data_IF_303399447957
#
_entry.id   IF_303399447957
#
_cell.length_a   1.000
_cell.length_b   1.000
_cell.length_c   1.000
_cell.angle_alpha   90.00
_cell.angle_beta   90.00
_cell.angle_gamma   90.00
#
_symmetry.space_group_name_H-M   'P 1'
#
loop_
_entity.id
_entity.type
_entity.pdbx_description
1 polymer ?
#
# COMPACT_ATOMS: atom_id res chain seq x y z
N UNK A 1 23.01 29.61 12.54
CA UNK A 1 23.31 28.81 11.76
C UNK A 1 22.58 27.85 12.50
N UNK A 2 21.58 27.21 12.11
CA UNK A 2 20.57 26.26 12.15
C UNK A 2 19.73 25.42 11.31
N UNK A 3 19.91 23.94 11.55
CA UNK A 3 19.53 23.52 10.08
C UNK A 3 18.44 22.82 10.61
N UNK A 4 17.22 23.21 9.67
CA UNK A 4 16.10 22.62 9.56
C UNK A 4 16.03 21.10 8.54
N UNK A 5 16.50 20.19 8.86
CA UNK A 5 16.02 18.82 8.59
C UNK A 5 14.28 18.43 8.30
N UNK A 6 13.75 19.01 7.01
CA UNK A 6 12.78 18.11 6.16
C UNK A 6 12.92 16.40 6.58
N UNK A 7 12.14 15.81 7.46
CA UNK A 7 12.01 14.57 6.66
C UNK A 7 10.82 14.13 5.83
N UNK A 8 10.78 13.10 5.00
CA UNK A 8 10.34 12.89 3.57
C UNK A 8 9.86 11.35 3.91
N UNK A 9 8.71 11.26 4.36
CA UNK A 9 8.20 9.81 4.47
C UNK A 9 7.51 9.13 3.63
N UNK A 10 8.18 8.13 2.88
CA UNK A 10 7.59 6.99 1.95
C UNK A 10 7.72 5.63 2.23
N UNK A 11 6.69 4.59 2.44
CA UNK A 11 6.42 3.85 2.64
C UNK A 11 7.16 2.45 3.06
N UNK A 12 6.76 0.80 2.60
CA UNK A 12 6.91 -0.53 1.54
C UNK A 12 7.55 -1.58 2.59
N UNK A 13 6.72 -2.76 1.77
CA UNK A 13 6.83 -4.28 2.01
C UNK A 13 7.94 -5.71 2.31
N UNK A 14 7.84 -6.77 3.19
CA UNK A 14 8.71 -7.54 3.31
C UNK A 14 8.78 -9.46 2.79
N UNK A 15 9.70 -10.28 3.72
CA UNK A 15 10.25 -11.42 3.50
C UNK A 15 11.03 -12.08 1.85
N UNK A 16 11.57 -13.05 1.78
CA UNK A 16 11.34 -14.37 2.03
C UNK A 16 12.33 -15.47 1.82
N UNK A 17 12.07 -16.47 2.33
CA UNK A 17 13.00 -17.90 2.36
C UNK A 17 14.76 -18.01 2.74
N UNK A 18 15.05 -19.52 3.08
CA UNK A 18 14.51 -20.70 3.75
C UNK A 18 15.69 -21.83 4.69
N UNK A 19 14.95 -22.18 5.79
CA UNK A 19 15.41 -23.60 6.04
C UNK A 19 14.72 -24.52 7.34
N UNK A 20 15.07 -25.65 7.41
CA UNK A 20 14.19 -26.44 8.24
C UNK A 20 14.98 -27.27 9.26
N UNK A 21 14.65 -26.78 10.39
CA UNK A 21 14.63 -28.40 11.53
C UNK A 21 13.42 -27.95 12.77
N UNK A 22 13.00 -29.12 13.74
CA UNK A 22 11.86 -28.65 14.63
C UNK A 22 12.60 -28.85 16.25
N UNK A 23 12.34 -28.47 17.05
CA UNK A 23 11.83 -28.37 18.29
C UNK A 23 11.42 -27.21 19.34
N UNK A 24 10.58 -27.29 20.07
CA UNK A 24 10.11 -26.22 21.12
C UNK A 24 11.41 -25.20 21.73
N UNK A 25 10.76 -24.56 21.41
CA UNK A 25 11.20 -22.55 22.42
C UNK A 25 10.40 -21.46 21.98
N UNK A 26 10.11 -21.33 23.01
CA UNK A 26 9.18 -19.67 22.85
C UNK A 26 7.63 -19.45 21.73
N UNK A 27 6.81 -19.64 22.57
CA UNK A 27 5.66 -18.41 22.19
C UNK A 27 6.24 -17.19 22.67
N UNK A 28 7.01 -16.52 21.85
CA UNK A 28 7.29 -15.21 22.42
C UNK A 28 5.36 -14.50 22.32
N UNK A 29 5.09 -14.27 23.21
CA UNK A 29 3.85 -13.51 23.84
C UNK A 29 4.11 -12.10 23.44
N UNK A 30 4.05 -11.34 22.66
CA UNK A 30 4.22 -9.79 22.73
C UNK A 30 3.07 -9.51 23.19
N UNK A 31 3.45 -8.92 24.88
CA UNK A 31 3.08 -8.47 25.66
C UNK A 31 2.09 -7.29 25.07
N UNK A 32 2.65 -6.76 23.78
CA UNK A 32 1.74 -5.57 23.15
C UNK A 32 0.45 -5.77 23.15
N UNK A 33 -0.41 -4.92 23.75
CA UNK A 33 -1.63 -5.04 23.29
C UNK A 33 -2.07 -4.91 21.88
N UNK A 34 -2.02 -6.06 20.91
CA UNK A 34 -2.44 -5.79 19.61
C UNK A 34 -3.32 -4.96 19.15
N UNK A 35 -4.49 -4.36 19.87
CA UNK A 35 -5.41 -3.98 19.45
C UNK A 35 -5.26 -2.40 19.84
N UNK A 36 -4.28 -2.13 20.57
CA UNK A 36 -3.67 -0.64 20.83
C UNK A 36 -2.58 -0.39 19.90
N UNK A 37 -1.48 -1.30 19.83
CA UNK A 37 -0.74 -1.40 18.48
C UNK A 37 -1.52 -0.63 17.14
N UNK A 38 -2.76 -1.57 16.25
CA UNK A 38 -3.14 -1.28 14.95
C UNK A 38 -4.24 0.19 15.80
N UNK A 39 -4.60 0.76 16.48
CA UNK A 39 -4.89 1.84 16.76
C UNK A 39 -3.98 2.61 16.31
N UNK A 40 -2.89 2.71 17.17
CA UNK A 40 -1.85 3.65 16.48
C UNK A 40 -1.37 3.59 15.23
N UNK A 41 -1.08 2.37 14.61
CA UNK A 41 -0.88 2.12 12.86
C UNK A 41 -1.54 3.29 12.61
N UNK A 42 -2.99 2.70 12.43
CA UNK A 42 -4.40 3.36 11.56
C UNK A 42 -3.88 5.19 12.42
N UNK A 43 -3.51 5.53 13.24
CA UNK A 43 -3.26 7.29 13.69
C UNK A 43 -2.20 7.22 12.37
N UNK A 44 -0.98 6.93 12.76
CA UNK A 44 0.21 7.07 12.25
C UNK A 44 0.09 7.00 10.77
N UNK A 45 -0.40 6.20 9.77
CA UNK A 45 -0.22 6.65 8.66
C UNK A 45 -1.57 7.35 8.23
N UNK A 46 -2.50 7.27 8.72
CA UNK A 46 -3.57 8.65 8.54
C UNK A 46 -2.55 10.09 9.05
N UNK A 47 -1.59 10.17 9.54
CA UNK A 47 -1.23 11.47 10.19
C UNK A 47 -0.13 11.61 8.67
N UNK A 48 0.32 10.50 8.19
CA UNK A 48 1.34 10.53 7.40
C UNK A 48 0.92 10.97 5.99
N UNK A 49 -0.47 10.59 5.58
CA UNK A 49 -0.74 10.77 4.22
C UNK A 49 -0.46 12.51 3.73
N UNK A 50 -0.03 12.46 2.48
CA UNK A 50 0.25 13.79 2.29
C UNK A 50 1.43 14.38 2.30
N UNK A 51 2.22 14.02 3.14
CA UNK A 51 3.24 14.12 3.86
C UNK A 51 4.89 13.93 2.70
N UNK A 52 4.15 14.03 1.34
CA UNK A 52 5.24 13.95 0.51
C UNK A 52 5.75 14.79 -0.09
N UNK A 53 6.89 14.76 -0.31
CA UNK A 53 7.74 15.72 -0.61
C UNK A 53 8.68 15.68 -2.01
N UNK A 54 8.91 16.57 -2.79
CA UNK A 54 9.11 16.61 -4.16
C UNK A 54 7.96 16.42 -5.10
N UNK A 55 6.24 16.52 -4.75
CA UNK A 55 5.48 16.71 -5.42
C UNK A 55 5.05 18.47 -6.21
N UNK A 56 4.76 18.28 -6.98
CA UNK A 56 4.20 19.48 -7.44
C UNK A 56 2.98 19.59 -6.71
N UNK A 57 2.33 20.92 -7.30
CA UNK A 57 1.09 21.73 -6.47
C UNK A 57 -0.23 20.59 -6.67
N UNK A 58 -0.13 20.28 -8.61
CA UNK A 58 -0.97 19.31 -9.26
C UNK A 58 -1.19 18.12 -8.12
N UNK A 59 -0.30 17.52 -8.60
CA UNK A 59 0.08 16.03 -7.48
C UNK A 59 -0.11 16.34 -5.90
N UNK A 60 0.16 17.56 -5.30
CA UNK A 60 -0.54 17.58 -3.70
C UNK A 60 -2.30 17.25 -3.74
N UNK A 61 -2.87 18.46 -5.17
CA UNK A 61 -4.51 18.56 -5.18
C UNK A 61 -4.55 17.18 -5.37
N UNK A 62 -4.29 16.40 -6.26
CA UNK A 62 -4.96 15.12 -6.57
C UNK A 62 -4.29 13.92 -5.75
N UNK A 63 -2.90 13.98 -4.57
CA UNK A 63 -3.48 12.97 -3.79
C UNK A 63 -4.30 13.80 -2.52
N UNK A 64 -4.29 14.70 -2.05
CA UNK A 64 -5.85 15.31 -1.02
C UNK A 64 -7.07 14.99 -1.79
N UNK A 65 -7.16 15.01 -2.66
CA UNK A 65 -8.39 14.40 -3.03
C UNK A 65 -8.64 12.94 -3.08
N UNK A 66 -7.41 11.91 -2.73
CA UNK A 66 -7.54 10.95 -2.21
C UNK A 66 -7.58 10.36 -1.45
N UNK A 67 -7.42 11.69 -0.17
CA UNK A 67 -7.16 11.60 1.41
C UNK A 67 -8.57 10.35 2.15
N UNK A 68 -9.87 11.10 1.45
CA UNK A 68 -11.14 10.10 2.29
C UNK A 68 -10.96 8.90 1.95
N UNK A 69 -10.67 8.56 0.80
CA UNK A 69 -10.58 6.93 0.29
C UNK A 69 -9.21 6.31 0.94
N UNK A 70 -8.26 6.90 1.14
CA UNK A 70 -7.29 6.72 1.93
C UNK A 70 -7.76 6.27 3.79
N UNK A 71 -8.09 7.34 4.01
CA UNK A 71 -8.74 6.62 5.43
C UNK A 71 -9.47 5.74 5.72
N UNK A 72 -10.44 5.93 4.96
CA UNK A 72 -11.91 4.94 4.95
C UNK A 72 -10.85 3.16 4.58
N UNK A 73 -10.06 3.12 4.11
CA UNK A 73 -9.26 2.04 3.74
C UNK A 73 -8.27 1.70 4.73
N UNK A 74 -8.00 2.66 5.58
CA UNK A 74 -6.75 2.66 7.09
C UNK A 74 -7.72 2.06 7.93
N UNK A 75 -9.54 2.23 8.35
CA UNK A 75 -10.35 2.22 9.40
C UNK A 75 -10.67 0.79 8.86
N UNK A 76 -11.14 0.69 7.76
CA UNK A 76 -11.79 -0.91 6.94
C UNK A 76 -10.80 -1.64 7.49
N UNK A 77 -8.95 -1.77 7.20
CA UNK A 77 -8.12 -2.29 7.89
C UNK A 77 -8.24 -2.77 9.20
N UNK A 78 -8.46 -1.57 9.78
CA UNK A 78 -8.24 -1.66 11.67
C UNK A 78 -9.11 -2.55 11.91
N UNK A 79 -10.61 -2.53 11.55
CA UNK A 79 -11.62 -3.45 11.90
C UNK A 79 -11.58 -4.85 11.66
N UNK A 80 -10.13 -5.60 10.81
CA UNK A 80 -9.87 -6.44 9.96
C UNK A 80 -8.50 -6.84 10.40
N UNK A 81 -7.65 -6.08 11.40
CA UNK A 81 -6.44 -6.50 11.44
C UNK A 81 -5.26 -7.21 11.45
N UNK A 82 -6.93 -8.32 12.18
CA UNK A 82 -6.09 -9.87 12.97
C UNK A 82 -6.64 -11.22 11.62
N UNK A 83 -7.67 -10.06 10.94
CA UNK A 83 -7.76 -11.49 9.32
C UNK A 83 -7.86 -10.62 8.63
N UNK A 84 -7.02 -9.69 7.62
CA UNK A 84 -7.63 -8.86 6.07
C UNK A 84 -7.89 -9.57 5.30
N UNK A 85 -8.15 -11.24 5.28
CA UNK A 85 -8.79 -12.11 4.36
C UNK A 85 -10.51 -11.95 4.05
N UNK A 86 -10.29 -11.34 5.62
CA UNK A 86 -12.20 -11.17 5.60
C UNK A 86 -12.53 -9.87 5.08
N UNK A 87 -12.13 -8.87 4.80
CA UNK A 87 -12.33 -7.49 4.55
C UNK A 87 -13.40 -7.78 3.18
N UNK A 88 -14.29 -7.55 3.35
CA UNK A 88 -15.46 -7.39 2.33
C UNK A 88 -14.88 -6.04 0.98
N UNK A 89 -14.37 -6.71 0.24
CA UNK A 89 -14.02 -5.73 -1.11
C UNK A 89 -15.08 -5.43 -1.37
N UNK A 90 -15.72 -4.03 -1.81
CA UNK A 90 -16.36 -3.26 -2.01
C UNK A 90 -15.56 -2.25 -3.27
N UNK A 91 -16.10 -2.01 -4.16
CA UNK A 91 -15.47 -0.98 -5.07
C UNK A 91 -15.83 0.13 -4.51
N UNK A 92 -14.91 1.04 -5.05
CA UNK A 92 -15.71 2.61 -4.41
C UNK A 92 -16.41 2.82 -6.01
N UNK A 93 -17.52 3.89 -5.84
CA UNK A 93 -19.14 4.09 -6.46
C UNK A 93 -18.09 4.52 -7.65
N UNK A 94 -16.80 5.91 -8.09
CA UNK A 94 -16.34 6.07 -9.19
C UNK A 94 -15.73 4.62 -9.69
N UNK A 95 -15.32 3.53 -9.42
CA UNK A 95 -14.58 2.74 -9.87
C UNK A 95 -15.66 1.33 -10.73
N UNK A 96 -16.62 1.93 -9.83
CA UNK A 96 -18.16 0.92 -10.34
C UNK A 96 -18.48 1.60 -11.58
N UNK A 97 -18.42 2.75 -11.46
CA UNK A 97 -18.46 3.61 -13.45
C UNK A 97 -17.90 3.03 -14.24
N UNK A 98 -17.08 2.60 -14.03
CA UNK A 98 -15.54 2.49 -14.96
C UNK A 98 -15.89 0.32 -14.84
N UNK A 99 -15.70 -0.09 -13.89
CA UNK A 99 -16.45 -1.75 -14.15
C UNK A 99 -18.06 -1.42 -15.28
N UNK A 100 -18.77 -0.92 -14.62
CA UNK A 100 -20.46 -0.70 -16.05
C UNK A 100 -19.89 -0.61 -17.34
N UNK A 101 -19.13 0.62 -17.66
CA UNK A 101 -18.27 0.94 -18.81
C UNK A 101 -17.82 -0.47 -19.71
N UNK A 102 -17.24 -1.14 -18.97
CA UNK A 102 -16.24 -2.36 -19.25
C UNK A 102 -17.34 -3.25 -19.32
N UNK A 103 -18.32 -3.77 -19.05
CA UNK A 103 -19.22 -4.19 -18.50
C UNK A 103 -20.35 -4.34 -20.16
N UNK A 104 -20.95 -2.86 -20.52
CA UNK A 104 -20.82 -2.58 -21.11
C UNK A 104 -21.04 -2.77 -22.54
N UNK A 105 -19.60 -2.63 -23.02
CA UNK A 105 -18.92 -2.44 -24.24
C UNK A 105 -17.44 -3.14 -24.24
N UNK A 106 -16.91 -3.82 -23.49
CA UNK A 106 -15.98 -5.09 -23.75
C UNK A 106 -16.55 -6.27 -23.65
N UNK A 107 -15.91 -7.14 -23.74
CA UNK A 107 -15.71 -8.29 -23.67
C UNK A 107 -16.38 -9.28 -22.39
N UNK A 108 -17.10 -10.13 -22.15
CA UNK A 108 -17.24 -10.89 -20.91
C UNK A 108 -16.24 -11.26 -20.12
N UNK A 109 -15.24 -11.49 -20.57
CA UNK A 109 -13.91 -12.15 -20.72
C UNK A 109 -13.59 -11.19 -19.84
N UNK A 110 -12.96 -10.00 -20.81
CA UNK A 110 -12.51 -8.35 -20.13
C UNK A 110 -13.00 -8.28 -18.87
N UNK A 111 -14.37 -8.08 -18.78
CA UNK A 111 -15.24 -7.26 -17.70
C UNK A 111 -15.14 -8.06 -16.67
N UNK A 112 -14.70 -9.43 -16.63
CA UNK A 112 -14.53 -10.36 -15.58
C UNK A 112 -12.94 -10.42 -14.93
N UNK A 113 -12.27 -10.38 -15.68
CA UNK A 113 -10.62 -10.27 -15.81
C UNK A 113 -10.76 -8.71 -15.06
N UNK A 114 -11.05 -7.46 -15.39
CA UNK A 114 -11.07 -6.04 -14.84
C UNK A 114 -11.34 -5.92 -13.37
N UNK A 115 -12.76 -6.91 -12.91
CA UNK A 115 -13.30 -6.60 -11.95
C UNK A 115 -12.56 -7.65 -11.07
N UNK A 116 -12.09 -9.00 -10.99
CA UNK A 116 -11.37 -9.78 -10.27
C UNK A 116 -9.74 -8.64 -10.11
N UNK A 117 -9.16 -8.39 -11.39
CA UNK A 117 -7.54 -7.26 -11.41
C UNK A 117 -8.05 -6.15 -10.47
N UNK A 118 -9.14 -5.80 -10.39
CA UNK A 118 -9.30 -4.55 -9.26
C UNK A 118 -9.83 -5.06 -7.73
N UNK A 119 -10.18 -6.35 -7.91
CA UNK A 119 -10.55 -6.63 -6.33
C UNK A 119 -9.18 -6.73 -6.03
N UNK A 120 -8.07 -7.47 -6.68
CA UNK A 120 -7.15 -7.86 -5.73
C UNK A 120 -5.86 -6.79 -5.66
N UNK A 121 -6.19 -5.81 -6.39
CA UNK A 121 -5.27 -4.62 -6.27
C UNK A 121 -6.27 -3.83 -5.58
N UNK A 122 -7.16 -3.94 -5.10
CA UNK A 122 -7.68 -3.07 -3.49
C UNK A 122 -7.50 -3.45 -2.70
N UNK A 123 -7.39 -5.60 -2.60
CA UNK A 123 -6.82 -6.11 -1.51
C UNK A 123 -5.33 -6.11 -0.96
N UNK A 124 -4.45 -5.56 -2.50
CA UNK A 124 -3.27 -5.50 -2.20
C UNK A 124 -2.52 -4.18 -1.79
N UNK A 125 -3.93 -3.06 -1.47
CA UNK A 125 -4.08 -1.83 -0.83
C UNK A 125 -3.80 -2.02 0.65
N UNK A 126 -4.58 -2.99 1.20
CA UNK A 126 -4.87 -3.40 2.45
C UNK A 126 -4.05 -4.37 2.74
N UNK A 127 -3.25 -5.22 2.20
CA UNK A 127 -1.47 -5.47 1.94
C UNK A 127 -0.74 -5.00 2.61
N UNK A 128 -0.66 -3.93 1.86
CA UNK A 128 -0.03 -2.28 2.06
C UNK A 128 0.12 -1.88 3.12
N UNK A 129 -1.08 -1.67 3.98
CA UNK A 129 -1.44 -1.45 5.09
C UNK A 129 -0.75 -2.11 6.08
N UNK A 130 -1.33 -3.27 6.08
CA UNK A 130 -1.27 -4.39 7.29
C UNK A 130 -0.26 -4.60 7.01
N UNK A 131 1.02 -4.68 6.37
CA UNK A 131 2.42 -4.98 6.11
C UNK A 131 2.86 -3.96 7.45
N UNK A 132 2.65 -2.45 7.18
CA UNK A 132 3.16 -1.82 8.27
C UNK A 132 3.36 -2.01 10.17
N UNK A 133 1.60 -2.67 10.70
CA UNK A 133 2.04 -3.52 11.03
C UNK A 133 2.32 -4.59 11.85
N UNK A 134 2.44 -5.58 10.77
CA UNK A 134 3.28 -6.73 11.02
C UNK A 134 4.77 -6.84 10.65
N UNK A 135 5.59 -5.69 10.29
CA UNK A 135 6.68 -5.36 10.30
C UNK A 135 7.07 -4.58 12.26
N UNK A 136 5.78 -3.51 12.41
CA UNK A 136 6.05 -3.45 13.63
C UNK A 136 6.29 -4.36 14.99
N UNK A 137 5.15 -5.52 14.48
CA UNK A 137 4.67 -6.60 15.29
C UNK A 137 6.51 -7.49 15.44
N UNK A 138 6.72 -7.56 14.60
CA UNK A 138 8.10 -8.44 14.03
C UNK A 138 9.49 -7.69 14.82
N UNK A 139 9.20 -6.21 15.69
CA UNK A 139 10.59 -5.63 16.24
C UNK A 139 10.83 -6.13 17.74
N UNK A 140 11.38 -6.88 17.63
CA UNK A 140 11.75 -7.14 19.20
C UNK A 140 11.66 -6.35 19.82
N UNK A 141 12.47 -5.03 19.86
CA UNK A 141 12.87 -3.71 20.41
C UNK A 141 11.39 -3.27 21.08
N UNK A 142 10.38 -3.53 20.23
CA UNK A 142 9.02 -2.38 20.55
C UNK A 142 8.66 -3.03 21.82
N UNK A 143 9.25 -2.16 23.17
CA UNK A 143 8.70 -2.48 24.63
C UNK A 143 7.76 -1.60 24.72
N UNK A 144 7.36 -0.27 24.07
CA UNK A 144 6.70 0.80 24.82
C UNK A 144 5.68 0.78 24.00
N UNK A 145 4.81 1.80 24.52
CA UNK A 145 3.08 1.50 24.03
C UNK A 145 2.72 3.36 23.48
N UNK A 146 4.25 3.51 23.01
CA UNK A 146 3.88 4.82 22.09
C UNK A 146 4.75 4.68 21.24
N UNK A 147 4.06 4.60 19.77
CA UNK A 147 4.79 3.53 18.81
C UNK A 147 4.88 5.37 17.82
N UNK A 148 6.18 5.40 16.87
CA UNK A 148 6.43 6.88 16.10
C UNK A 148 6.71 6.11 14.39
N UNK A 149 6.49 7.61 14.06
CA UNK A 149 6.07 7.18 12.36
C UNK A 149 8.04 6.42 12.05
N UNK A 150 8.82 6.66 12.93
CA UNK A 150 10.56 6.71 12.67
C UNK A 150 10.73 4.91 12.93
N UNK A 151 9.72 4.79 14.38
CA UNK A 151 10.18 3.12 14.57
C UNK A 151 9.06 2.42 13.28
N UNK A 152 7.63 2.88 12.61
CA UNK A 152 7.62 2.48 11.33
C UNK A 152 8.87 2.23 10.15
N UNK A 153 9.32 3.23 10.15
CA UNK A 153 10.34 3.53 9.51
C UNK A 153 11.53 2.51 9.44
N UNK A 154 11.82 2.26 10.80
CA UNK A 154 12.85 1.15 11.39
C UNK A 154 12.37 -0.06 10.84
N UNK A 155 11.00 -0.68 11.23
CA UNK A 155 10.73 -1.75 11.15
C UNK A 155 10.91 -2.14 9.56
N UNK A 156 10.69 -1.06 8.74
CA UNK A 156 10.45 -1.59 7.34
C UNK A 156 11.34 -1.24 6.33
N UNK A 157 12.80 -1.24 7.41
CA UNK A 157 14.28 -1.05 6.83
C UNK A 157 14.96 -2.72 7.51
N UNK A 158 14.56 -3.46 7.31
CA UNK A 158 15.13 -4.71 7.61
C UNK A 158 14.94 -5.51 6.26
N UNK A 159 16.22 -6.37 5.97
CA UNK A 159 16.09 -6.83 5.02
C UNK A 159 15.22 -8.06 4.36
N UNK A 160 14.69 -8.31 5.36
CA UNK A 160 13.33 -9.22 5.37
C UNK A 160 12.22 -8.32 4.82
N UNK A 161 11.52 -6.93 5.96
CA UNK A 161 11.08 -5.97 5.41
C UNK A 161 11.46 -5.63 4.19
N UNK A 162 12.54 -5.33 3.21
CA UNK A 162 12.41 -4.45 2.07
C UNK A 162 12.76 -6.06 0.91
N UNK A 163 11.66 -6.92 0.81
CA UNK A 163 11.51 -7.80 -0.21
C UNK A 163 10.35 -7.74 -0.55
N UNK A 164 9.18 -8.11 0.24
CA UNK A 164 7.52 -8.48 -0.36
C UNK A 164 7.65 -6.36 -0.73
N UNK A 165 8.46 -5.60 -0.21
CA UNK A 165 8.45 -4.25 -0.83
C UNK A 165 8.49 -4.05 -2.14
N UNK A 166 9.28 -4.88 -2.39
CA UNK A 166 9.25 -4.96 -4.33
C UNK A 166 8.29 -5.92 -4.33
N UNK A 167 8.21 -7.37 -4.46
CA UNK A 167 7.28 -8.28 -4.79
C UNK A 167 5.63 -7.45 -4.41
N UNK A 168 5.35 -6.97 -3.59
CA UNK A 168 3.97 -6.53 -3.31
C UNK A 168 4.25 -4.96 -4.45
N UNK A 169 5.01 -4.17 -5.06
CA UNK A 169 5.40 -3.63 -6.08
C UNK A 169 5.09 -3.81 -7.80
N UNK A 170 5.98 -4.88 -7.68
CA UNK A 170 6.05 -6.09 -8.54
C UNK A 170 4.12 -6.47 -8.93
N UNK A 171 4.01 -7.16 -7.96
CA UNK A 171 2.12 -7.53 -8.09
C UNK A 171 1.39 -6.19 -8.28
N UNK A 172 1.85 -4.76 -7.69
CA UNK A 172 0.84 -3.47 -8.11
C UNK A 172 1.31 -2.95 -9.55
N UNK A 173 2.31 -3.43 -10.15
CA UNK A 173 2.66 -3.17 -11.41
C UNK A 173 2.46 -4.10 -12.65
N UNK A 174 1.76 -5.16 -12.29
CA UNK A 174 1.43 -6.63 -13.05
C UNK A 174 -0.26 -5.95 -12.96
N UNK A 175 -0.58 -6.07 -11.87
CA UNK A 175 -2.25 -6.00 -11.89
C UNK A 175 -2.44 -4.23 -12.30
N UNK A 176 -1.69 -3.76 -12.25
CA UNK A 176 -1.73 -2.17 -13.02
C UNK A 176 -1.63 -2.64 -14.52
N UNK A 177 -1.00 -3.24 -15.17
CA UNK A 177 -0.43 -3.41 -16.48
C UNK A 177 -1.29 -3.99 -16.85
N UNK A 178 -1.75 -5.35 -16.47
CA UNK A 178 -3.51 -6.00 -16.90
C UNK A 178 -4.41 -5.45 -17.12
N UNK A 179 -5.15 -3.99 -15.80
CA UNK A 179 -5.95 -3.80 -15.87
C UNK A 179 -6.02 -2.72 -17.09
N UNK A 180 -4.81 -1.90 -17.48
CA UNK A 180 -4.58 -1.02 -18.25
C UNK A 180 -4.58 -1.62 -19.86
N UNK A 181 -4.24 -2.68 -20.16
CA UNK A 181 -4.31 -3.64 -21.64
C UNK A 181 -6.01 -3.57 -21.38
N UNK A 182 -7.06 -4.01 -20.48
CA UNK A 182 -8.33 -4.07 -20.91
C UNK A 182 -8.74 -2.97 -20.98
N UNK A 183 -8.00 -1.70 -20.33
CA UNK A 183 -8.61 -0.16 -21.06
C UNK A 183 -8.21 0.25 -22.18
N UNK A 184 -7.61 -0.25 -22.38
CA UNK A 184 -6.66 0.27 -24.05
C UNK A 184 -7.32 -0.35 -25.25
N UNK A 185 -8.23 -1.61 -25.20
CA UNK A 185 -9.00 -2.57 -26.50
C UNK A 185 -9.85 -1.20 -26.89
N UNK A 186 -9.49 -1.98 -28.21
CA UNK A 186 -10.39 -0.74 -28.86
C UNK A 186 -11.99 -0.24 -28.96
N UNK A 187 -12.51 -1.65 -28.53
CA UNK A 187 -13.89 -1.27 -28.15
C UNK A 187 -13.75 -0.16 -26.99
N UNK A 188 -12.89 -0.24 -26.03
CA UNK A 188 -12.95 0.21 -24.86
C UNK A 188 -12.05 1.64 -24.90
N UNK A 189 -11.31 1.77 -25.44
CA UNK A 189 -10.20 3.10 -25.34
C UNK A 189 -10.62 4.37 -25.36
N UNK A 190 -11.90 4.42 -26.61
CA UNK A 190 -12.68 5.83 -26.29
C UNK A 190 -13.38 6.57 -26.09
N UNK A 191 -14.06 5.02 -24.89
CA UNK A 191 -15.21 5.40 -24.17
C UNK A 191 -14.52 5.67 -22.15
N UNK A 192 -13.39 5.16 -22.46
CA UNK A 192 -12.56 5.11 -21.30
C UNK A 192 -11.69 6.16 -21.29
N UNK A 193 -11.73 6.80 -21.91
CA UNK A 193 -10.31 8.20 -22.30
C UNK A 193 -9.77 8.99 -21.30
N UNK A 194 -10.94 9.59 -20.70
CA UNK A 194 -10.71 10.03 -19.37
C UNK A 194 -10.23 9.43 -18.34
N UNK A 195 -10.92 8.34 -17.93
CA UNK A 195 -10.45 7.26 -16.78
C UNK A 195 -9.16 6.84 -17.11
N UNK A 196 -8.51 6.60 -18.28
CA UNK A 196 -7.23 6.06 -18.95
C UNK A 196 -6.58 6.98 -18.18
N UNK A 197 -6.66 8.57 -18.71
CA UNK A 197 -5.96 9.74 -18.20
C UNK A 197 -5.49 10.05 -16.92
N UNK A 198 -6.53 9.88 -15.95
CA UNK A 198 -6.85 9.73 -14.35
C UNK A 198 -5.47 8.94 -14.28
N UNK A 199 -5.89 7.37 -14.74
CA UNK A 199 -5.71 6.05 -14.16
C UNK A 199 -3.98 6.51 -14.46
N UNK A 200 -3.52 6.93 -15.39
CA UNK A 200 -1.86 6.93 -16.04
C UNK A 200 -1.61 8.15 -15.50
N UNK A 201 -2.31 9.20 -14.94
CA UNK A 201 -1.41 10.08 -14.15
C UNK A 201 -1.50 9.36 -12.54
N UNK A 202 -2.32 8.96 -11.95
CA UNK A 202 -2.37 8.42 -10.52
C UNK A 202 -1.04 7.81 -10.73
N UNK A 203 -0.90 6.41 -11.86
CA UNK A 203 0.03 5.80 -11.60
C UNK A 203 1.76 6.14 -12.06
N UNK A 204 1.57 7.31 -12.74
CA UNK A 204 2.73 8.05 -12.82
C UNK A 204 3.33 9.17 -11.43
N UNK A 205 2.25 9.27 -10.50
CA UNK A 205 2.69 10.00 -9.10
C UNK A 205 2.90 8.85 -7.85
N UNK A 206 2.32 7.51 -8.54
CA UNK A 206 2.67 6.37 -7.63
C UNK A 206 4.08 6.03 -7.37
N UNK A 207 4.45 5.14 -8.73
CA UNK A 207 5.67 5.31 -9.53
C UNK A 207 6.72 6.36 -8.78
N UNK A 208 6.83 7.68 -9.08
CA UNK A 208 7.55 8.31 -8.60
C UNK A 208 7.92 8.42 -6.57
N UNK A 209 6.78 7.71 -6.29
CA UNK A 209 6.85 7.54 -4.97
C UNK A 209 6.85 6.73 -4.33
N UNK A 210 6.74 5.32 -4.71
CA UNK A 210 8.00 3.86 -5.32
C UNK A 210 9.47 3.90 -5.24
N UNK A 211 9.87 4.84 -6.52
CA UNK A 211 11.02 4.89 -6.57
C UNK A 211 11.96 5.37 -5.33
N UNK A 212 11.38 7.10 -4.91
CA UNK A 212 11.74 7.77 -3.78
C UNK A 212 12.21 6.77 -2.59
N UNK A 213 10.86 5.79 -2.23
CA UNK A 213 10.71 4.84 -0.99
C UNK A 213 12.09 3.60 -0.86
N UNK A 214 12.17 3.27 -1.88
CA UNK A 214 13.05 2.18 -2.51
C UNK A 214 14.28 2.66 -2.33
N UNK A 215 14.60 3.88 -3.22
CA UNK A 215 15.85 4.61 -2.57
C UNK A 215 16.38 4.74 -1.23
N UNK A 216 15.14 5.13 -0.41
CA UNK A 216 15.39 5.68 1.12
C UNK A 216 15.93 4.82 1.65
N UNK A 217 15.14 3.72 1.66
CA UNK A 217 15.50 2.25 2.46
C UNK A 217 16.25 0.98 2.07
N UNK A 218 16.82 1.24 0.64
CA UNK A 218 17.95 0.82 0.33
C UNK A 218 19.34 1.41 1.00
N UNK A 219 18.94 3.01 0.49
CA UNK A 219 19.99 3.33 1.39
C UNK A 219 20.05 3.31 3.04
N UNK A 220 18.92 3.33 4.23
CA UNK A 220 18.91 2.59 5.20
C UNK A 220 19.66 1.28 5.40
N UNK A 221 19.21 0.06 4.50
CA UNK A 221 20.48 -0.69 4.72
C UNK A 221 21.50 -0.71 4.52
N UNK A 222 22.01 -0.33 3.72
CA UNK A 222 23.61 -0.04 3.41
C UNK A 222 23.98 0.85 4.25
N UNK A 223 23.57 0.90 5.50
CA UNK A 223 23.79 2.32 6.45
C UNK A 223 23.95 1.12 7.74
N UNK A 224 23.76 0.20 8.22
CA UNK A 224 23.48 -1.02 9.19
C UNK A 224 24.34 -2.18 8.98
#
# INVERSE_FOLDING_TARGET
MVYKKFFKLRALPGGVLFFIFFATTLYRVNTIDQQLLADQVQVLLIQSYGRLSNLSPIEKIVIEMGRATFVDNVRIWRLYYNDISLIPIKLHPQIKKVSNIIHKYGDESEAFLFDVYLKELTFLGYRNIDYYYQALLAMDSLKDTNISLEDIEYAVSSPQFYKKKIELFEREAVLKKEIRLIMNSEKLKRRLGIYIFFYDFLNKIRDKIIASDLEYSHKRLMKK
#
